data_IF_777725831010
#
_entry.id   IF_777725831010
#
_cell.length_a   1.000
_cell.length_b   1.000
_cell.length_c   1.000
_cell.angle_alpha   90.00
_cell.angle_beta   90.00
_cell.angle_gamma   90.00
#
_symmetry.space_group_name_H-M   'P 1'
#
loop_
_entity.id
_entity.type
_entity.pdbx_description
1 polymer ?
#
# COMPACT_ATOMS: atom_id res chain seq x y z
N UNK A 1 -14.99 20.23 -44.93
CA UNK A 1 -13.67 20.31 -45.12
C UNK A 1 -13.05 19.84 -43.92
N UNK A 2 -12.54 18.67 -43.10
CA UNK A 2 -12.24 18.74 -41.77
C UNK A 2 -10.76 19.01 -41.98
N UNK A 3 -10.41 19.88 -40.97
CA UNK A 3 -9.15 20.63 -41.55
C UNK A 3 -8.07 19.94 -39.90
N UNK A 4 -7.04 19.20 -40.63
CA UNK A 4 -6.24 18.21 -39.63
C UNK A 4 -5.77 19.31 -38.43
N UNK A 5 -6.37 18.65 -37.67
CA UNK A 5 -6.08 19.07 -36.22
C UNK A 5 -4.43 19.28 -36.31
N UNK A 6 -3.86 20.06 -36.37
CA UNK A 6 -2.33 20.21 -36.20
C UNK A 6 -1.64 19.73 -34.73
N UNK A 7 -0.56 18.57 -35.76
CA UNK A 7 -0.07 17.88 -34.20
C UNK A 7 0.61 18.82 -32.69
N UNK A 8 0.66 19.95 -33.13
CA UNK A 8 0.92 21.33 -32.08
C UNK A 8 -0.06 21.17 -30.32
N UNK A 9 -1.12 20.95 -31.72
CA UNK A 9 -2.36 21.13 -30.66
C UNK A 9 -2.92 19.94 -29.80
N UNK A 10 -2.51 18.38 -30.88
CA UNK A 10 -2.61 17.67 -30.00
C UNK A 10 -1.76 17.76 -28.96
N UNK A 11 -0.70 18.22 -29.02
CA UNK A 11 0.36 17.48 -27.98
C UNK A 11 0.28 18.59 -26.79
N UNK A 12 -0.73 19.95 -26.96
CA UNK A 12 -0.96 20.96 -26.30
C UNK A 12 -1.98 20.23 -25.38
N UNK A 13 -3.00 19.76 -25.55
CA UNK A 13 -3.90 19.24 -25.48
C UNK A 13 -3.67 17.75 -24.72
N UNK A 14 -2.82 17.14 -24.78
CA UNK A 14 -1.94 16.29 -24.20
C UNK A 14 -1.55 16.76 -23.09
N UNK A 15 -0.85 17.80 -22.86
CA UNK A 15 -0.37 18.64 -21.69
C UNK A 15 -1.44 19.36 -21.07
N UNK A 16 -2.79 19.15 -20.96
CA UNK A 16 -3.95 19.48 -20.42
C UNK A 16 -4.53 18.06 -19.44
N UNK A 17 -4.40 18.70 -18.12
CA UNK A 17 -5.46 17.99 -17.41
C UNK A 17 -6.42 19.50 -17.10
N UNK A 18 -7.92 18.51 -17.30
CA UNK A 18 -9.15 19.36 -16.80
C UNK A 18 -8.84 18.97 -15.24
N UNK A 19 -9.36 19.88 -14.46
CA UNK A 19 -9.57 20.10 -13.13
C UNK A 19 -11.18 19.42 -12.67
N UNK A 20 -11.37 18.02 -12.44
CA UNK A 20 -12.11 17.25 -11.84
C UNK A 20 -12.24 17.62 -10.53
N UNK A 21 -12.68 19.23 -10.25
CA UNK A 21 -12.87 19.37 -8.80
C UNK A 21 -14.50 19.18 -9.46
N UNK A 22 -15.52 18.32 -8.52
CA UNK A 22 -17.01 18.69 -8.87
C UNK A 22 -17.51 20.05 -7.91
N UNK A 23 -16.95 21.54 -8.65
CA UNK A 23 -17.60 22.51 -7.97
C UNK A 23 -18.30 23.22 -8.84
N UNK A 24 -18.71 23.16 -9.87
CA UNK A 24 -19.77 23.58 -10.46
C UNK A 24 -20.85 22.79 -11.09
N UNK A 25 -21.62 22.84 -10.80
CA UNK A 25 -23.42 22.92 -11.40
C UNK A 25 -23.46 21.60 -12.36
N UNK A 26 -24.16 20.52 -11.88
CA UNK A 26 -24.77 19.76 -12.60
C UNK A 26 -24.78 18.73 -13.14
N UNK A 27 -24.18 17.77 -12.78
CA UNK A 27 -24.03 16.09 -13.38
C UNK A 27 -24.87 15.17 -13.47
N UNK A 28 -26.23 15.86 -14.12
CA UNK A 28 -26.97 14.23 -14.24
C UNK A 28 -25.97 12.71 -14.20
N UNK A 29 -26.40 11.78 -13.88
CA UNK A 29 -26.34 10.22 -13.54
C UNK A 29 -26.23 9.74 -15.08
N UNK A 30 -26.36 10.61 -15.70
CA UNK A 30 -26.12 10.53 -17.13
C UNK A 30 -24.47 10.33 -17.60
N UNK A 31 -23.89 9.38 -17.66
CA UNK A 31 -22.63 9.54 -18.10
C UNK A 31 -22.79 9.33 -19.67
N UNK A 32 -22.60 10.68 -20.34
CA UNK A 32 -22.17 10.29 -22.26
C UNK A 32 -21.00 11.17 -22.80
N UNK A 33 -20.21 10.39 -22.96
CA UNK A 33 -18.96 11.18 -23.94
C UNK A 33 -19.20 12.26 -24.03
N UNK A 34 -20.31 12.34 -25.35
CA UNK A 34 -20.21 13.88 -25.92
C UNK A 34 -20.48 15.01 -24.62
N UNK A 35 -21.24 14.71 -23.53
CA UNK A 35 -21.11 15.59 -22.81
C UNK A 35 -20.20 15.98 -21.97
N UNK A 36 -19.13 14.90 -21.87
CA UNK A 36 -17.97 15.36 -21.01
C UNK A 36 -16.88 15.47 -21.64
N UNK A 37 -17.33 15.14 -23.27
CA UNK A 37 -16.11 16.29 -24.17
C UNK A 37 -16.56 17.70 -24.77
N UNK A 38 -17.60 17.91 -24.14
CA UNK A 38 -18.29 19.16 -23.66
C UNK A 38 -18.42 19.92 -22.91
N UNK A 39 -18.18 19.30 -21.41
CA UNK A 39 -17.89 19.82 -20.10
C UNK A 39 -16.23 20.30 -19.98
N UNK A 40 -15.11 19.20 -21.02
CA UNK A 40 -13.95 19.59 -20.99
C UNK A 40 -14.05 20.55 -21.89
N UNK A 41 -14.48 21.27 -22.93
CA UNK A 41 -13.75 21.74 -23.89
C UNK A 41 -14.63 23.03 -23.15
N UNK A 42 -15.49 23.30 -22.61
CA UNK A 42 -16.17 24.14 -21.48
C UNK A 42 -14.96 24.70 -20.87
N UNK A 43 -14.58 23.70 -19.70
CA UNK A 43 -13.73 24.27 -18.92
C UNK A 43 -12.41 24.45 -19.19
N UNK A 44 -11.97 24.26 -20.33
CA UNK A 44 -10.71 24.58 -21.23
C UNK A 44 -11.06 25.90 -21.94
N UNK A 45 -11.76 26.16 -22.42
CA UNK A 45 -12.38 27.78 -23.21
C UNK A 45 -12.34 28.41 -21.92
N UNK A 46 -12.94 28.42 -20.33
CA UNK A 46 -12.89 29.26 -19.06
C UNK A 46 -10.98 28.65 -18.59
N UNK A 47 -10.26 28.30 -19.13
CA UNK A 47 -9.36 28.30 -18.90
C UNK A 47 -9.23 27.97 -17.34
N UNK A 48 -10.14 27.08 -17.20
CA UNK A 48 -10.24 26.51 -15.63
C UNK A 48 -9.27 24.99 -16.29
N UNK A 49 -8.34 25.08 -16.63
CA UNK A 49 -7.30 23.35 -16.72
C UNK A 49 -5.89 23.79 -16.14
N UNK A 50 -5.48 22.74 -15.37
CA UNK A 50 -3.71 22.41 -15.50
C UNK A 50 -3.51 22.40 -16.63
N UNK A 51 -2.04 22.72 -16.16
CA UNK A 51 -0.88 22.09 -17.14
C UNK A 51 -0.59 20.80 -16.48
N UNK A 52 -0.39 19.85 -17.36
CA UNK A 52 0.05 18.63 -16.58
C UNK A 52 1.50 18.51 -17.03
N UNK A 53 2.38 18.86 -16.04
CA UNK A 53 3.54 19.12 -15.45
C UNK A 53 4.00 17.75 -15.65
N UNK A 54 4.80 17.32 -17.14
CA UNK A 54 5.56 16.24 -17.20
C UNK A 54 6.65 16.09 -16.29
N UNK A 55 5.86 15.41 -15.03
CA UNK A 55 6.92 14.62 -13.72
C UNK A 55 8.47 13.90 -14.79
N UNK A 56 9.62 14.80 -14.04
CA UNK A 56 10.83 14.31 -14.74
C UNK A 56 10.61 12.75 -14.91
N UNK A 57 11.66 12.55 -15.95
CA UNK A 57 11.58 11.03 -16.38
C UNK A 57 11.58 9.72 -15.37
N UNK A 58 12.72 10.60 -14.44
CA UNK A 58 12.49 9.57 -13.04
C UNK A 58 11.29 9.22 -12.36
N UNK A 59 10.20 10.40 -12.08
CA UNK A 59 8.95 10.37 -11.52
C UNK A 59 8.42 9.49 -12.00
N UNK A 60 8.31 9.48 -13.26
CA UNK A 60 7.00 8.19 -14.40
C UNK A 60 7.60 7.18 -14.26
N UNK A 61 8.96 6.77 -14.73
CA UNK A 61 9.49 5.30 -14.17
C UNK A 61 9.26 4.86 -12.86
N UNK A 62 9.31 5.31 -12.15
CA UNK A 62 8.99 5.35 -10.67
C UNK A 62 8.04 4.64 -10.12
N UNK A 63 6.35 5.97 -10.38
CA UNK A 63 5.47 5.50 -10.75
C UNK A 63 4.81 4.40 -11.03
N UNK A 64 5.22 4.16 -12.09
CA UNK A 64 4.79 2.65 -13.51
C UNK A 64 5.37 1.95 -12.53
N UNK A 65 6.62 1.66 -11.91
CA UNK A 65 7.14 0.29 -11.02
C UNK A 65 6.68 0.46 -9.58
N UNK A 66 5.92 1.62 -9.28
CA UNK A 66 5.30 1.74 -7.95
C UNK A 66 3.91 0.86 -8.01
N UNK A 67 3.25 0.89 -9.59
CA UNK A 67 2.39 0.42 -9.83
C UNK A 67 2.22 -0.86 -9.61
N UNK A 68 2.88 -1.39 -10.72
CA UNK A 68 3.48 -3.24 -11.01
C UNK A 68 3.72 -3.59 -9.40
N UNK A 69 4.38 -3.15 -8.44
CA UNK A 69 4.40 -2.91 -6.91
C UNK A 69 3.70 -3.51 -6.65
N UNK A 70 2.27 -3.03 -6.77
CA UNK A 70 0.76 -2.41 -5.36
C UNK A 70 -0.22 -3.88 -6.36
N UNK A 71 0.04 -4.39 -7.93
CA UNK A 71 -0.60 -5.31 -7.81
C UNK A 71 -0.35 -6.51 -7.65
N UNK A 72 0.98 -6.64 -7.47
CA UNK A 72 1.93 -7.72 -6.84
C UNK A 72 1.69 -7.98 -5.50
N UNK A 73 1.39 -7.36 -4.94
CA UNK A 73 1.16 -7.36 -3.40
C UNK A 73 -0.36 -7.73 -3.42
N UNK A 74 -1.44 -6.93 -4.13
CA UNK A 74 -2.85 -7.48 -4.28
C UNK A 74 -2.90 -9.58 -4.58
N UNK A 75 -1.91 -9.37 -6.04
CA UNK A 75 -1.92 -11.13 -6.01
C UNK A 75 -1.47 -11.99 -5.23
N UNK A 76 -0.07 -11.24 -4.46
CA UNK A 76 0.05 -11.78 -3.00
C UNK A 76 -0.74 -12.33 -2.09
N UNK A 77 -1.77 -11.38 -1.64
CA UNK A 77 -2.86 -11.31 -1.02
C UNK A 77 -3.56 -12.55 -1.19
N UNK A 78 -4.47 -12.80 -2.88
CA UNK A 78 -5.53 -13.64 -3.49
C UNK A 78 -4.82 -15.02 -2.79
N UNK A 79 -3.61 -15.24 -3.62
CA UNK A 79 -2.80 -15.98 -3.94
C UNK A 79 -2.76 -16.71 -2.08
N UNK A 80 -2.70 -15.91 -1.16
CA UNK A 80 -2.32 -16.47 0.50
C UNK A 80 -3.87 -16.59 0.82
N UNK A 81 -4.41 -15.71 0.41
CA UNK A 81 -6.20 -16.18 0.93
C UNK A 81 -6.54 -17.21 0.34
N UNK A 82 -6.28 -17.88 -0.72
CA UNK A 82 -6.42 -18.92 -1.29
C UNK A 82 -6.01 -20.27 -0.52
N UNK A 83 -4.67 -19.98 -0.91
CA UNK A 83 -3.99 -20.93 0.35
C UNK A 83 -4.59 -21.54 1.63
N UNK A 84 -4.81 -20.29 2.55
CA UNK A 84 -5.47 -20.78 3.84
C UNK A 84 -6.45 -20.98 3.73
N UNK A 85 -8.11 -20.70 2.90
CA UNK A 85 -9.35 -20.89 3.02
C UNK A 85 -9.51 -21.91 2.36
N UNK A 86 -8.73 -22.06 1.20
CA UNK A 86 -9.42 -23.89 0.23
C UNK A 86 -8.35 -25.32 0.24
N UNK A 87 -7.41 -24.58 0.63
CA UNK A 87 -6.73 -25.46 0.62
C UNK A 87 -5.94 -26.26 2.09
N UNK A 88 -5.52 -25.68 2.82
CA UNK A 88 -4.93 -25.47 4.18
C UNK A 88 -6.25 -25.90 5.08
N UNK A 89 -7.05 -25.39 5.04
CA UNK A 89 -8.55 -25.95 5.80
C UNK A 89 -8.89 -27.09 5.75
N UNK A 90 -8.82 -27.82 4.74
CA UNK A 90 -8.80 -28.89 3.98
C UNK A 90 -7.92 -30.05 4.67
N UNK A 91 -7.12 -29.94 4.38
CA UNK A 91 -5.56 -30.69 4.13
C UNK A 91 -4.65 -30.33 5.62
N UNK A 92 -4.77 -29.47 5.95
CA UNK A 92 -3.86 -29.12 7.26
C UNK A 92 -4.17 -28.19 7.93
N UNK A 93 -5.01 -27.93 8.47
CA UNK A 93 -5.51 -26.57 9.47
C UNK A 93 -5.14 -26.15 10.21
N UNK A 94 -4.10 -27.02 11.12
CA UNK A 94 -3.81 -26.42 12.51
C UNK A 94 -2.64 -25.62 12.56
N UNK A 95 -1.93 -25.77 11.13
CA UNK A 95 -0.80 -24.66 10.42
C UNK A 95 -0.81 -23.30 10.45
N UNK A 96 -2.34 -23.09 10.51
CA UNK A 96 -2.99 -21.13 10.69
C UNK A 96 -2.87 -20.32 11.97
N UNK A 97 -2.65 -22.09 13.31
CA UNK A 97 -2.37 -21.40 14.91
C UNK A 97 -1.00 -21.07 14.62
N UNK A 98 0.07 -21.53 14.12
CA UNK A 98 1.59 -21.93 14.03
C UNK A 98 2.05 -20.94 13.15
N UNK A 99 1.81 -20.74 11.87
CA UNK A 99 2.08 -19.81 10.76
C UNK A 99 0.78 -18.56 10.71
N UNK A 100 0.98 -17.13 11.42
CA UNK A 100 0.22 -15.77 11.34
C UNK A 100 0.25 -15.57 9.91
N UNK A 101 1.49 -15.61 9.28
CA UNK A 101 1.66 -15.27 7.85
C UNK A 101 1.92 -16.64 7.12
N UNK A 102 1.06 -16.77 5.76
CA UNK A 102 0.84 -18.13 5.50
C UNK A 102 1.85 -17.83 3.89
N UNK A 103 2.48 -16.99 3.51
CA UNK A 103 3.69 -16.76 2.74
C UNK A 103 5.06 -16.69 3.38
N UNK A 104 4.89 -17.31 4.42
CA UNK A 104 6.42 -17.09 5.53
C UNK A 104 7.46 -18.28 4.58
N UNK A 105 8.22 -17.94 4.29
CA UNK A 105 9.34 -18.60 3.73
C UNK A 105 9.21 -20.27 4.20
N UNK A 106 9.20 -20.36 5.20
CA UNK A 106 9.69 -21.83 5.91
C UNK A 106 8.50 -22.68 5.90
N UNK A 107 7.77 -21.92 6.15
CA UNK A 107 6.02 -22.72 5.81
C UNK A 107 6.49 -23.14 4.15
N UNK A 108 6.29 -22.43 2.80
CA UNK A 108 5.98 -22.55 1.54
C UNK A 108 7.48 -23.73 1.81
N UNK A 109 8.50 -23.79 2.64
CA UNK A 109 9.35 -25.30 2.33
C UNK A 109 8.66 -26.20 2.85
N UNK A 110 8.28 -26.11 4.09
CA UNK A 110 7.35 -27.55 4.77
C UNK A 110 6.34 -28.08 3.56
N UNK A 111 5.32 -27.18 3.18
CA UNK A 111 4.39 -27.44 2.16
C UNK A 111 5.04 -27.91 0.68
N UNK A 112 5.99 -27.95 -0.15
CA UNK A 112 6.43 -27.97 -0.67
C UNK A 112 7.64 -29.66 -0.58
N UNK A 113 7.85 -29.78 0.57
CA UNK A 113 8.12 -31.31 0.83
C UNK A 113 6.88 -32.15 1.24
N UNK A 114 6.28 -31.73 2.40
CA UNK A 114 5.77 -32.36 2.73
C UNK A 114 4.26 -32.11 3.27
N UNK A 115 3.22 -31.97 1.56
CA UNK A 115 1.88 -31.14 1.23
C UNK A 115 1.13 -31.45 2.67
N UNK A 116 0.93 -32.88 3.42
CA UNK A 116 -0.07 -33.45 4.08
C UNK A 116 0.37 -33.57 5.36
N UNK A 117 0.00 -33.86 6.48
CA UNK A 117 0.33 -34.36 8.03
C UNK A 117 1.01 -35.83 7.65
N UNK A 118 0.19 -36.46 6.53
CA UNK A 118 0.52 -38.34 6.66
C UNK A 118 2.25 -38.23 5.97
N UNK A 119 2.25 -37.06 4.93
CA UNK A 119 4.15 -37.18 4.65
C UNK A 119 5.24 -36.82 6.10
N UNK A 120 4.45 -36.36 6.90
CA UNK A 120 5.22 -35.77 7.66
C UNK A 120 5.27 -37.01 8.74
N UNK A 121 4.24 -37.82 9.02
CA UNK A 121 4.38 -39.32 9.91
C UNK A 121 4.73 -40.05 9.80
N UNK A 122 5.25 -39.64 8.21
CA UNK A 122 6.05 -41.05 7.73
C UNK A 122 7.94 -40.81 7.87
N UNK A 123 8.02 -39.63 8.16
CA UNK A 123 9.70 -39.75 8.71
C UNK A 123 9.92 -38.77 10.11
N UNK A 124 10.92 -38.92 10.16
CA UNK A 124 11.55 -39.09 11.59
C UNK A 124 11.59 -37.45 11.72
N UNK A 125 11.39 -37.25 13.54
CA UNK A 125 11.71 -35.70 13.75
C UNK A 125 12.48 -34.98 13.00
N UNK A 126 13.98 -35.51 13.55
CA UNK A 126 15.38 -35.00 12.95
C UNK A 126 15.34 -34.91 11.29
N UNK A 127 14.64 -35.96 10.73
CA UNK A 127 15.09 -35.84 9.23
C UNK A 127 13.85 -34.87 8.45
N UNK A 128 12.69 -34.88 9.71
CA UNK A 128 12.05 -33.55 8.96
C UNK A 128 12.69 -32.23 9.10
N UNK A 129 12.88 -32.25 10.28
CA UNK A 129 13.58 -30.93 10.93
C UNK A 129 15.38 -30.33 10.11
N UNK A 130 15.85 -31.29 9.68
CA UNK A 130 16.97 -31.51 8.65
C UNK A 130 16.24 -30.84 7.29
N UNK A 131 15.36 -31.57 6.39
CA UNK A 131 14.94 -31.21 5.44
C UNK A 131 14.23 -30.05 4.85
N UNK A 132 13.33 -29.06 5.63
CA UNK A 132 12.34 -28.38 6.20
C UNK A 132 13.09 -27.01 6.78
N UNK A 133 14.64 -27.14 7.45
CA UNK A 133 15.47 -25.66 7.85
C UNK A 133 16.36 -25.46 6.78
N UNK A 134 16.35 -24.93 5.51
CA UNK A 134 17.46 -24.10 4.73
C UNK A 134 18.28 -23.77 5.67
N UNK A 135 19.60 -23.86 5.56
CA UNK A 135 20.98 -23.60 5.70
C UNK A 135 20.84 -21.90 6.80
N UNK A 136 20.13 -21.38 5.95
CA UNK A 136 19.84 -19.45 6.24
C UNK A 136 19.13 -19.34 7.61
N UNK A 137 17.76 -20.61 7.87
CA UNK A 137 17.23 -20.06 9.31
C UNK A 137 17.70 -19.86 10.40
N UNK A 138 17.84 -19.32 11.41
CA UNK A 138 18.14 -19.52 12.70
C UNK A 138 17.85 -20.39 13.66
N UNK A 139 18.52 -20.66 14.56
CA UNK A 139 17.84 -21.74 16.04
C UNK A 139 16.48 -21.21 16.10
N UNK A 140 16.33 -20.00 16.26
CA UNK A 140 14.85 -19.25 16.90
C UNK A 140 13.52 -19.95 16.13
N UNK A 141 13.72 -20.47 14.44
CA UNK A 141 12.79 -21.54 13.73
C UNK A 141 12.65 -22.67 14.47
N UNK A 142 13.58 -23.48 15.24
CA UNK A 142 13.44 -25.35 15.25
C UNK A 142 12.12 -25.49 16.60
N UNK A 143 11.71 -24.29 17.41
CA UNK A 143 10.79 -24.40 18.57
C UNK A 143 9.38 -24.59 17.40
N UNK A 144 9.25 -23.67 16.85
CA UNK A 144 7.94 -23.18 15.72
C UNK A 144 8.10 -25.03 14.33
N UNK A 145 9.35 -25.23 14.19
CA UNK A 145 9.13 -26.37 12.99
C UNK A 145 8.91 -27.54 14.20
N UNK A 146 9.30 -27.63 15.29
CA UNK A 146 9.09 -28.66 16.45
C UNK A 146 7.59 -28.81 16.73
N UNK A 147 7.20 -27.67 16.71
CA UNK A 147 5.68 -27.84 17.26
C UNK A 147 4.46 -27.96 15.68
N UNK A 148 5.35 -27.86 14.39
CA UNK A 148 4.25 -28.26 13.05
C UNK A 148 4.76 -29.64 13.22
N UNK A 149 5.40 -30.63 13.66
CA UNK A 149 6.07 -31.98 13.66
C UNK A 149 5.16 -32.48 14.79
N UNK A 150 4.80 -32.23 15.70
CA UNK A 150 3.89 -32.26 17.10
C UNK A 150 2.92 -32.43 16.59
N UNK A 151 2.13 -31.17 15.75
CA UNK A 151 0.74 -31.22 15.48
C UNK A 151 0.12 -31.89 14.50
N UNK A 152 1.61 -32.80 13.37
CA UNK A 152 1.09 -33.26 12.50
C UNK A 152 1.04 -34.53 12.76
N UNK A 153 1.89 -35.35 13.38
CA UNK A 153 1.11 -36.59 14.28
C UNK A 153 -0.33 -36.36 14.74
N UNK A 154 -0.98 -35.48 15.09
CA UNK A 154 -2.36 -35.71 16.25
C UNK A 154 -3.42 -34.95 15.00
N UNK A 155 -3.05 -34.66 13.67
CA UNK A 155 -3.68 -34.43 12.72
C UNK A 155 -5.12 -35.08 12.13
N UNK A 156 -6.62 -34.20 11.84
CA UNK A 156 -7.64 -35.12 11.83
C UNK A 156 -7.55 -34.43 10.18
N UNK A 157 -6.35 -34.36 9.40
CA UNK A 157 -6.06 -33.43 7.96
C UNK A 157 -7.02 -34.50 7.09
N UNK A 158 -7.79 -34.32 6.17
CA UNK A 158 -8.08 -34.90 5.71
C UNK A 158 -7.82 -35.63 4.55
N UNK A 159 -7.80 -37.35 5.22
CA UNK A 159 -7.18 -38.22 4.17
C UNK A 159 -7.60 -38.80 2.50
N UNK A 160 -8.93 -38.11 2.61
CA UNK A 160 -9.46 -38.70 1.09
C UNK A 160 -9.57 -37.68 0.08
N UNK A 161 -10.04 -37.87 -1.31
CA UNK A 161 -9.78 -36.83 -2.37
C UNK A 161 -8.94 -36.14 -1.94
N UNK A 162 -7.27 -36.16 -1.68
CA UNK A 162 -6.53 -35.10 -0.89
C UNK A 162 -5.68 -34.52 -2.90
N UNK A 163 -5.40 -35.40 -3.65
CA UNK A 163 -4.59 -36.28 -4.73
C UNK A 163 -4.75 -34.66 -5.84
N UNK A 164 -5.55 -34.18 -5.74
CA UNK A 164 -5.88 -32.95 -6.73
C UNK A 164 -5.41 -31.41 -5.91
N UNK A 165 -6.39 -32.06 -4.60
CA UNK A 165 -6.20 -30.51 -3.76
C UNK A 165 -4.67 -30.42 -3.11
N UNK A 166 -3.96 -31.59 -3.10
CA UNK A 166 -2.30 -31.35 -3.13
C UNK A 166 -1.44 -30.96 -4.46
N UNK A 167 -2.55 -31.28 -5.69
CA UNK A 167 -1.79 -30.67 -7.14
C UNK A 167 -1.91 -29.10 -6.84
N UNK A 168 -3.22 -28.89 -6.55
CA UNK A 168 -3.68 -27.28 -6.22
C UNK A 168 -2.91 -26.34 -5.43
N UNK A 169 -2.24 -26.99 -4.21
CA UNK A 169 -1.60 -26.19 -3.11
C UNK A 169 -0.18 -26.64 -4.16
N UNK A 170 0.69 -27.34 -4.54
CA UNK A 170 1.97 -27.05 -5.37
C UNK A 170 1.96 -26.10 -6.43
N UNK A 171 0.91 -25.74 -7.08
CA UNK A 171 0.66 -24.38 -8.22
C UNK A 171 0.71 -23.21 -7.23
N UNK A 172 -0.46 -23.27 -5.98
CA UNK A 172 -0.03 -21.96 -5.10
C UNK A 172 1.19 -21.60 -4.39
N UNK A 173 1.68 -22.72 -4.20
CA UNK A 173 2.91 -22.72 -2.91
C UNK A 173 3.95 -22.02 -4.22
N UNK A 174 3.88 -22.44 -5.67
CA UNK A 174 4.71 -22.02 -6.43
C UNK A 174 4.69 -20.43 -6.96
N UNK A 175 3.19 -20.24 -7.08
CA UNK A 175 3.64 -18.60 -7.59
C UNK A 175 3.09 -18.03 -6.48
N UNK A 176 3.31 -18.18 -5.52
CA UNK A 176 3.36 -17.62 -4.13
C UNK A 176 5.13 -17.25 -3.87
N UNK A 177 5.80 -17.92 -4.44
CA UNK A 177 7.39 -18.00 -4.26
C UNK A 177 7.85 -16.91 -5.25
N UNK A 178 7.21 -17.12 -6.51
CA UNK A 178 7.47 -16.64 -7.98
C UNK A 178 7.28 -14.79 -7.95
N UNK A 179 5.48 -14.94 -6.89
CA UNK A 179 5.27 -13.45 -6.94
C UNK A 179 6.53 -12.49 -5.76
N UNK A 180 6.57 -13.43 -4.56
CA UNK A 180 7.35 -12.83 -3.79
C UNK A 180 8.72 -12.83 -4.18
N UNK A 181 9.29 -13.32 -5.43
CA UNK A 181 10.63 -13.41 -5.67
C UNK A 181 10.09 -11.95 -6.39
N UNK A 182 9.67 -11.44 -7.54
CA UNK A 182 9.44 -10.91 -8.10
C UNK A 182 8.91 -9.41 -7.21
N UNK A 183 8.36 -8.90 -6.22
CA UNK A 183 7.87 -8.33 -5.16
C UNK A 183 9.36 -7.74 -4.63
N UNK A 184 10.18 -8.54 -4.52
CA UNK A 184 11.64 -8.26 -4.30
C UNK A 184 12.44 -7.37 -4.78
N UNK A 185 12.10 -7.85 -6.33
CA UNK A 185 13.31 -7.28 -7.26
C UNK A 185 12.89 -5.67 -7.26
N UNK A 186 11.03 -6.02 -8.22
CA UNK A 186 10.77 -4.74 -7.95
C UNK A 186 10.92 -3.50 -6.76
N UNK A 187 11.00 -4.05 -5.60
CA UNK A 187 11.86 -2.90 -4.20
C UNK A 187 12.80 -2.84 -5.00
N UNK A 188 13.93 -3.98 -5.21
CA UNK A 188 15.53 -3.13 -5.61
C UNK A 188 15.20 -2.30 -6.56
N UNK A 189 14.53 -2.50 -8.03
CA UNK A 189 14.53 -1.61 -8.89
C UNK A 189 13.66 -0.23 -8.48
N UNK A 190 13.25 0.07 -7.29
CA UNK A 190 12.30 1.46 -7.20
C UNK A 190 13.43 2.05 -6.00
N UNK A 191 14.15 1.31 -5.12
CA UNK A 191 15.13 1.73 -4.80
C UNK A 191 16.60 2.12 -5.49
N UNK A 192 16.78 1.75 -6.23
CA UNK A 192 17.48 1.76 -7.56
C UNK A 192 17.42 3.02 -8.10
N UNK A 193 16.35 3.94 -8.63
CA UNK A 193 15.83 4.56 -9.34
C UNK A 193 15.88 5.46 -8.20
N UNK A 194 16.11 5.61 -6.76
CA UNK A 194 15.74 6.56 -5.72
C UNK A 194 17.12 7.08 -5.16
N UNK A 195 18.00 5.72 -5.56
CA UNK A 195 19.00 5.95 -4.45
C UNK A 195 19.82 6.84 -3.92
N UNK A 196 20.47 8.05 -5.36
CA UNK A 196 21.21 9.15 -5.54
C UNK A 196 19.77 10.22 -5.19
N UNK A 197 18.87 10.77 -5.03
CA UNK A 197 17.67 11.26 -5.10
C UNK A 197 17.57 11.96 -3.77
N UNK A 198 18.15 13.08 -3.31
CA UNK A 198 18.26 14.03 -2.32
C UNK A 198 16.51 13.74 -1.84
N UNK A 199 15.60 14.02 -2.52
CA UNK A 199 14.15 14.19 -1.65
C UNK A 199 14.41 12.81 -0.58
N UNK A 200 14.02 11.76 -1.54
CA UNK A 200 13.64 9.90 -1.10
C UNK A 200 14.64 9.92 -0.01
N UNK A 201 15.66 10.51 0.02
CA UNK A 201 16.97 10.22 1.31
C UNK A 201 16.64 10.76 2.08
N UNK A 202 16.37 12.31 2.32
CA UNK A 202 15.91 13.40 3.06
C UNK A 202 14.43 12.26 4.06
N UNK A 203 13.50 12.29 3.10
CA UNK A 203 12.32 11.63 3.36
C UNK A 203 12.69 10.38 4.64
N UNK A 204 13.61 9.38 4.24
CA UNK A 204 14.32 7.68 4.91
C UNK A 204 14.38 8.36 6.57
N UNK A 205 14.55 10.28 7.25
CA UNK A 205 14.55 10.74 7.80
C UNK A 205 13.34 10.59 9.01
N UNK A 206 12.26 10.58 8.19
CA UNK A 206 11.10 10.49 9.30
C UNK A 206 10.86 8.93 9.81
N UNK A 207 10.76 8.88 11.35
CA UNK A 207 10.38 7.92 11.90
C UNK A 207 9.12 7.32 11.28
N UNK A 208 9.24 6.17 11.01
CA UNK A 208 8.20 5.39 10.41
C UNK A 208 8.00 5.36 9.15
N UNK A 209 8.86 6.17 8.08
CA UNK A 209 9.16 6.49 6.34
C UNK A 209 10.35 5.41 6.35
N UNK A 210 10.06 4.13 5.45
CA UNK A 210 10.82 3.19 4.78
C UNK A 210 10.71 3.53 3.31
N UNK A 211 11.58 2.77 2.99
CA UNK A 211 12.03 3.00 0.99
C UNK A 211 10.97 3.21 0.84
N UNK A 212 10.15 1.73 1.00
CA UNK A 212 8.77 2.01 -0.33
C UNK A 212 7.50 2.79 -0.04
N UNK A 213 7.60 3.69 1.32
CA UNK A 213 6.74 4.63 1.79
C UNK A 213 7.78 6.69 1.45
N UNK A 214 8.73 6.25 1.63
CA UNK A 214 9.36 7.07 0.39
C UNK A 214 9.76 7.23 -0.85
N UNK A 215 10.09 6.71 -1.73
CA UNK A 215 9.17 6.55 -2.96
C UNK A 215 7.69 6.83 -3.40
N UNK A 216 7.00 6.22 -2.68
CA UNK A 216 5.46 6.55 -3.14
C UNK A 216 5.54 7.97 -2.67
N UNK A 217 6.11 8.51 -1.85
CA UNK A 217 5.97 9.78 -1.25
C UNK A 217 6.67 10.75 -2.72
N UNK A 218 7.32 10.42 -3.07
CA UNK A 218 8.46 11.54 -4.18
C UNK A 218 7.49 10.79 -5.20
N UNK A 219 7.02 9.73 -5.91
CA UNK A 219 6.92 9.18 -6.88
C UNK A 219 5.23 9.97 -7.39
N UNK A 220 4.23 10.22 -6.12
CA UNK A 220 2.88 10.86 -6.04
C UNK A 220 2.76 12.01 -5.40
N UNK A 221 3.47 13.00 -4.61
CA UNK A 221 3.53 14.13 -4.70
C UNK A 221 4.72 14.86 -6.32
N UNK A 222 5.06 14.16 -6.96
CA UNK A 222 6.26 14.83 -8.19
C UNK A 222 6.91 16.04 -7.30
N UNK A 223 6.96 17.06 -8.17
CA UNK A 223 7.80 18.53 -8.26
C UNK A 223 6.90 19.57 -6.85
N UNK A 224 7.58 19.41 -5.73
CA UNK A 224 7.18 19.93 -4.51
C UNK A 224 7.19 21.83 -4.73
N UNK A 225 7.24 21.92 -6.18
CA UNK A 225 7.03 23.33 -6.24
C UNK A 225 5.81 23.99 -6.87
N UNK A 226 5.19 22.91 -7.25
CA UNK A 226 3.50 22.73 -7.87
C UNK A 226 2.73 23.04 -6.45
N UNK A 227 3.15 23.08 -5.42
CA UNK A 227 2.39 23.25 -3.62
C UNK A 227 2.82 24.17 -3.05
N UNK A 228 1.70 25.11 -2.97
CA UNK A 228 2.36 26.61 -1.75
C UNK A 228 1.83 26.03 -0.28
N UNK A 229 1.14 24.80 0.19
CA UNK A 229 1.28 24.75 1.30
C UNK A 229 0.55 23.01 1.12
N UNK A 230 1.01 22.37 2.49
CA UNK A 230 0.61 21.19 3.16
C UNK A 230 -0.42 20.70 2.85
N UNK A 231 -1.54 21.45 2.57
CA UNK A 231 -3.32 21.31 2.74
C UNK A 231 -3.36 20.86 1.56
N UNK A 232 -2.43 21.04 0.63
CA UNK A 232 -2.89 20.72 -0.89
C UNK A 232 -2.32 18.92 -1.04
N UNK A 233 -1.23 18.57 -0.46
CA UNK A 233 -1.08 17.16 -0.49
C UNK A 233 -1.76 16.32 0.26
N UNK A 234 -2.24 16.77 1.39
CA UNK A 234 -3.38 16.56 2.11
C UNK A 234 -4.59 15.71 1.37
N UNK A 235 -5.09 17.06 0.51
CA UNK A 235 -5.87 16.87 -0.79
C UNK A 235 -6.09 15.67 -1.49
N UNK A 236 -4.69 16.11 -2.46
CA UNK A 236 -4.24 14.60 -3.14
C UNK A 236 -4.11 13.58 -2.67
N UNK A 237 -3.80 13.39 -1.11
CA UNK A 237 -3.73 12.38 -0.62
C UNK A 237 -5.60 11.44 0.14
N UNK A 238 -6.40 12.78 -0.47
CA UNK A 238 -7.82 12.55 -0.33
C UNK A 238 -8.36 12.47 0.99
N UNK A 239 -7.02 12.60 2.19
CA UNK A 239 -7.21 13.18 3.96
C UNK A 239 -7.93 13.97 4.42
N UNK A 240 -8.52 15.04 3.50
CA UNK A 240 -9.25 16.00 3.87
C UNK A 240 -10.73 15.95 4.26
N UNK A 241 -11.11 16.56 5.14
CA UNK A 241 -12.61 15.87 5.92
C UNK A 241 -13.32 17.03 4.75
N UNK A 242 -14.64 15.98 4.31
CA UNK A 242 -15.76 16.29 3.42
C UNK A 242 -17.01 16.19 4.43
N UNK A 243 -17.75 16.37 3.99
CA UNK A 243 -19.48 16.48 4.49
C UNK A 243 -20.17 16.19 2.85
N UNK A 244 -20.93 15.58 2.96
CA UNK A 244 -22.12 15.61 1.98
C UNK A 244 -23.15 16.01 2.11
N UNK A 245 -23.77 16.84 1.20
CA UNK A 245 -25.09 17.68 1.69
C UNK A 245 -26.08 17.30 0.16
N UNK A 246 -26.99 17.23 0.68
CA UNK A 246 -28.35 17.13 -0.33
C UNK A 246 -29.22 17.55 0.19
N UNK A 247 -30.01 18.53 -0.12
CA UNK A 247 -31.44 19.42 0.41
C UNK A 247 -31.29 19.40 1.76
N UNK A 248 -31.99 19.08 2.91
CA UNK A 248 -31.72 18.92 4.13
C UNK A 248 -30.78 18.40 4.85
N UNK A 249 -30.20 17.13 4.27
CA UNK A 249 -29.44 16.23 4.44
C UNK A 249 -27.96 16.99 4.44
N UNK A 250 -27.19 16.88 5.85
CA UNK A 250 -25.85 17.22 5.96
C UNK A 250 -25.02 16.14 6.77
N UNK A 251 -24.39 14.74 6.05
CA UNK A 251 -23.16 14.16 6.52
C UNK A 251 -22.31 14.31 7.63
N UNK A 252 -22.12 13.33 8.52
CA UNK A 252 -21.28 13.87 8.99
C UNK A 252 -19.73 13.93 8.49
N UNK A 253 -18.93 14.59 8.76
CA UNK A 253 -17.02 15.11 8.23
C UNK A 253 -16.65 13.92 8.31
N UNK A 254 -16.52 12.98 7.08
CA UNK A 254 -15.33 11.70 7.14
C UNK A 254 -13.97 12.56 5.73
N UNK A 255 -12.91 11.50 5.92
CA UNK A 255 -12.12 11.94 4.59
C UNK A 255 -12.78 11.58 3.64
N UNK A 256 -12.19 12.81 2.48
CA UNK A 256 -12.81 12.60 1.21
C UNK A 256 -12.64 11.72 0.30
N UNK A 257 -11.75 10.88 0.65
CA UNK A 257 -11.18 9.82 -0.05
C UNK A 257 -11.06 10.17 -1.67
N UNK A 258 -11.64 10.83 -2.04
CA UNK A 258 -11.09 11.54 -3.65
C UNK A 258 -10.07 12.08 -3.97
N UNK A 259 -8.86 11.32 -4.12
CA UNK A 259 -6.90 11.59 -3.96
C UNK A 259 -6.58 10.03 -4.44
N UNK A 260 -5.19 9.87 -4.44
CA UNK A 260 -4.07 9.33 -4.65
C UNK A 260 -4.26 8.16 -3.98
N UNK A 261 -4.85 7.19 -4.00
CA UNK A 261 -5.03 6.31 -2.95
C UNK A 261 -3.68 5.62 -2.75
N UNK A 262 -2.92 5.28 -3.47
CA UNK A 262 -1.35 5.03 -3.05
C UNK A 262 -1.06 5.97 -2.24
N UNK A 263 -0.92 7.49 -2.43
CA UNK A 263 -0.26 8.27 -1.32
C UNK A 263 -1.42 7.76 0.26
N UNK A 264 -2.13 7.91 0.16
CA UNK A 264 -3.38 7.35 1.51
C UNK A 264 -2.67 6.39 1.76
N UNK A 265 -2.52 5.36 1.12
CA UNK A 265 -1.87 3.82 1.88
C UNK A 265 -0.54 4.27 2.48
N UNK A 266 0.71 4.68 1.54
CA UNK A 266 1.69 5.08 2.40
C UNK A 266 1.40 5.92 3.46
N UNK A 267 0.93 7.09 3.37
CA UNK A 267 0.96 7.91 5.08
C UNK A 267 0.23 7.07 6.19
N UNK A 268 -0.73 6.29 5.79
CA UNK A 268 -1.46 5.11 6.86
C UNK A 268 -0.39 4.38 6.71
N UNK A 269 0.63 3.86 6.11
CA UNK A 269 1.27 2.65 6.84
C UNK A 269 2.74 3.62 7.29
N UNK A 270 2.91 4.53 6.85
CA UNK A 270 3.72 5.43 7.57
C UNK A 270 3.71 5.27 8.77
N UNK A 271 2.50 6.11 9.49
CA UNK A 271 1.72 6.25 10.32
C UNK A 271 1.40 5.52 11.79
N UNK A 272 1.33 3.77 11.34
CA UNK A 272 1.55 2.82 12.02
C UNK A 272 2.99 2.23 12.17
N UNK A 273 3.93 2.47 11.30
CA UNK A 273 5.01 2.69 11.92
C UNK A 273 5.69 3.50 12.78
N UNK A 274 5.28 4.98 12.63
CA UNK A 274 6.08 6.14 13.38
C UNK A 274 5.26 6.21 14.88
N UNK A 275 4.03 5.71 15.41
CA UNK A 275 3.59 5.33 16.50
C UNK A 275 4.22 4.57 17.03
N UNK A 276 5.34 3.73 16.70
CA UNK A 276 6.51 3.06 17.67
C UNK A 276 8.02 3.75 18.10
N UNK A 277 7.73 4.87 18.02
CA UNK A 277 8.42 6.20 18.42
C UNK A 277 8.11 7.42 19.17
N UNK A 278 8.93 7.76 20.32
CA UNK A 278 8.15 8.13 21.22
C UNK A 278 7.27 9.53 20.90
N UNK A 279 7.69 10.70 19.84
CA UNK A 279 7.28 11.97 19.29
C UNK A 279 5.16 11.81 19.22
N UNK A 280 5.60 10.60 18.29
CA UNK A 280 4.39 10.44 17.47
C UNK A 280 3.30 9.14 18.27
N UNK A 281 3.89 8.41 18.95
CA UNK A 281 3.00 7.63 20.05
C UNK A 281 2.15 8.54 21.32
N UNK A 282 3.26 9.32 21.56
CA UNK A 282 2.49 10.61 22.38
C UNK A 282 1.53 10.85 22.01
N UNK A 283 1.32 11.64 20.60
CA UNK A 283 0.76 12.69 20.29
C UNK A 283 -0.72 11.41 19.79
N UNK A 284 -0.47 10.39 19.42
CA UNK A 284 -1.28 9.19 19.25
C UNK A 284 -2.44 8.57 20.52
N UNK A 285 -1.66 8.66 21.09
CA UNK A 285 -2.21 8.12 22.90
C UNK A 285 -3.31 9.28 23.79
N UNK A 286 -2.55 10.42 23.27
CA UNK A 286 -3.26 12.02 23.48
C UNK A 286 -4.71 12.40 22.46
N UNK A 287 -4.72 11.66 21.28
CA UNK A 287 -5.81 11.45 20.29
C UNK A 287 -6.53 10.36 20.66
N UNK A 288 -6.32 9.51 20.91
CA UNK A 288 -7.58 8.30 21.51
C UNK A 288 -8.14 8.30 22.52
N UNK A 289 -7.46 9.42 24.05
CA UNK A 289 -7.45 9.35 24.73
C UNK A 289 -8.99 10.71 24.51
N UNK A 290 -8.64 12.00 23.96
CA UNK A 290 -9.35 12.86 23.48
C UNK A 290 -10.75 11.77 23.28
N UNK A 291 -10.79 11.37 22.38
CA UNK A 291 -12.27 10.61 21.77
C UNK A 291 -12.77 9.72 22.86
N UNK A 292 -12.70 9.47 23.88
CA UNK A 292 -13.05 8.84 25.08
C UNK A 292 -13.96 7.57 24.66
N UNK A 293 -13.58 6.11 24.39
CA UNK A 293 -15.31 5.24 23.88
C UNK A 293 -15.91 5.45 22.58
N UNK A 294 -14.83 6.19 21.57
CA UNK A 294 -15.09 6.02 20.07
C UNK A 294 -14.87 5.02 19.63
N UNK A 295 -15.54 3.89 19.00
CA UNK A 295 -14.95 2.81 18.37
C UNK A 295 -14.35 3.14 16.83
N UNK A 296 -13.80 4.38 16.40
CA UNK A 296 -13.02 4.58 15.61
C UNK A 296 -12.26 5.51 15.66
N UNK A 297 -11.87 5.92 17.84
CA UNK A 297 -10.92 6.40 17.71
C UNK A 297 -9.32 6.54 17.28
N UNK A 298 -8.70 5.04 17.22
CA UNK A 298 -7.77 4.52 17.02
C UNK A 298 -7.27 4.87 15.08
N UNK A 299 -8.51 4.45 14.84
CA UNK A 299 -8.32 4.81 13.26
C UNK A 299 -8.29 6.41 13.29
N UNK A 300 -9.05 6.67 13.48
CA UNK A 300 -9.22 8.84 13.52
C UNK A 300 -7.55 8.76 14.06
N UNK A 301 -7.38 8.39 15.09
CA UNK A 301 -5.91 9.11 15.06
C UNK A 301 -4.55 8.42 14.64
N UNK A 302 -4.54 7.42 14.09
CA UNK A 302 -4.07 7.04 12.50
C UNK A 302 -4.24 8.27 11.66
N UNK A 303 -4.99 8.11 11.02
CA UNK A 303 -5.28 9.23 9.99
C UNK A 303 -4.92 10.51 10.46
N UNK A 304 -4.96 11.16 11.84
CA UNK A 304 -4.50 12.51 12.65
C UNK A 304 -3.07 12.56 12.03
N UNK A 305 -1.96 11.04 12.54
CA UNK A 305 -0.04 11.33 12.64
C UNK A 305 -0.21 10.73 10.84
N UNK A 306 -1.13 10.73 10.50
CA UNK A 306 -0.73 10.04 8.67
C UNK A 306 -0.98 11.98 8.05
N UNK A 307 -1.86 12.47 8.63
CA UNK A 307 -1.81 13.71 7.66
C UNK A 307 -0.79 14.53 8.50
N UNK A 308 -0.29 14.86 9.72
CA UNK A 308 0.65 14.96 10.54
C UNK A 308 2.13 14.46 9.57
N UNK A 309 2.25 13.07 9.46
CA UNK A 309 3.48 12.72 8.38
C UNK A 309 3.47 13.72 6.93
N UNK A 310 2.17 13.78 6.13
CA UNK A 310 2.30 14.47 5.05
C UNK A 310 2.73 16.08 5.30
N UNK A 311 2.31 16.63 6.30
CA UNK A 311 3.12 17.81 6.24
C UNK A 311 4.04 18.52 6.95
N UNK A 312 4.78 17.09 7.32
CA UNK A 312 6.42 17.01 7.66
C UNK A 312 7.54 17.20 6.32
N UNK A 313 6.55 15.67 5.34
CA UNK A 313 6.98 16.01 4.15
C UNK A 313 6.87 16.97 3.55
N UNK A 314 5.84 17.76 3.13
CA UNK A 314 5.91 18.96 2.66
C UNK A 314 7.14 19.90 2.53
N UNK A 315 7.25 19.87 4.26
CA UNK A 315 8.12 20.87 4.73
C UNK A 315 9.54 20.77 4.33
N UNK A 316 10.03 19.26 4.70
CA UNK A 316 11.26 18.75 4.12
C UNK A 316 11.66 18.65 2.66
N UNK A 317 10.42 18.43 1.87
CA UNK A 317 10.69 18.75 0.59
C UNK A 317 10.90 20.22 0.15
N UNK A 318 10.21 21.05 1.06
CA UNK A 318 10.35 22.62 -0.01
C UNK A 318 11.32 23.00 1.07
N UNK A 319 12.24 22.99 2.17
CA UNK A 319 12.99 23.93 2.96
C UNK A 319 14.33 22.42 2.64
N UNK A 320 14.47 21.33 2.23
CA UNK A 320 15.43 20.74 1.51
C UNK A 320 16.19 20.31 2.67
N UNK A 321 15.83 20.31 3.67
CA UNK A 321 15.87 19.98 5.08
C UNK A 321 16.02 18.16 5.54
N UNK A 322 16.87 17.21 6.15
CA UNK A 322 16.64 16.74 7.37
C UNK A 322 15.57 16.65 8.49
N UNK A 323 14.97 15.07 8.76
CA UNK A 323 13.90 15.24 9.62
C UNK A 323 14.20 15.90 10.97
N UNK A 324 13.60 16.72 11.89
CA UNK A 324 14.09 17.02 13.11
C UNK A 324 12.77 17.21 13.81
N UNK A 325 12.63 16.95 15.18
CA UNK A 325 11.28 16.45 16.28
C UNK A 325 11.05 18.12 15.91
N UNK A 326 11.59 18.97 16.28
CA UNK A 326 11.40 20.36 15.76
C UNK A 326 10.22 20.54 14.71
N UNK A 327 9.70 19.89 13.71
CA UNK A 327 8.59 19.72 12.64
C UNK A 327 7.78 19.47 13.25
N UNK A 328 7.21 18.92 14.21
CA UNK A 328 5.89 18.93 14.57
C UNK A 328 5.59 20.22 15.66
N UNK A 329 6.31 21.31 15.99
CA UNK A 329 6.06 22.17 16.72
C UNK A 329 5.57 23.33 16.51
N UNK A 330 5.60 23.63 15.35
CA UNK A 330 5.78 24.70 14.73
C UNK A 330 3.82 24.71 13.85
N UNK A 331 3.86 26.05 14.00
CA UNK A 331 2.09 26.04 13.36
C UNK A 331 0.77 25.47 13.29
N UNK A 332 0.45 26.30 14.33
CA UNK A 332 -1.37 26.11 14.34
C UNK A 332 -1.61 26.83 12.96
N UNK A 333 -2.28 26.73 12.09
CA UNK A 333 -2.95 27.25 10.70
C UNK A 333 -3.97 26.47 10.21
#
# INVERSE_FOLDING_TARGET
>A
MAHSIKPQLLQFLAKLTVINDAIFINVSWDNNDRKDAFTIADLVSQGKFLFYHFAEEKYSNASRMLRVHARLIKEQSRLKVRLRNNVLSVVFLELDRIFKDIGNPALLSILEKYPSPSYIQEVSEEEFIYSVLPARYSWHYLPRIKSVYQVAQRSIGSQIGTHWILKELTYIVRDLREVNRRIQEIRKVIQDIFSDFPPYLRLLSIPGVGPMVAATFVAEIGDITCYNHANQIIKLAGLDLASIQSGKYQSQRRISKRGKVRLRTAAYYAAIAAIRHNGFREKYIQIVERKGGDPGAKMKALIAIATKILRIVFRILKDGTIYSEDYGRGEKT
#
